data_IF_906759360187
#
_entry.id   IF_906759360187
#
_cell.length_a   1.000
_cell.length_b   1.000
_cell.length_c   1.000
_cell.angle_alpha   90.00
_cell.angle_beta   90.00
_cell.angle_gamma   90.00
#
_symmetry.space_group_name_H-M   'P 1'
#
loop_
_entity.id
_entity.type
_entity.pdbx_description
1 polymer ?
#
# COMPACT_ATOMS: atom_id res chain seq x y z
N UNK A 1 20.02 22.74 30.62
CA UNK A 1 18.79 22.95 30.66
C UNK A 1 18.31 23.29 29.89
N UNK A 2 17.01 22.47 29.54
CA UNK A 2 16.25 22.50 28.20
C UNK A 2 15.21 23.59 27.88
N UNK A 3 15.00 23.86 27.38
CA UNK A 3 13.62 24.12 26.22
C UNK A 3 13.65 23.53 25.33
N UNK A 4 12.89 22.54 25.62
CA UNK A 4 12.33 21.55 24.63
C UNK A 4 11.06 22.46 23.67
N UNK A 5 11.28 22.61 22.42
CA UNK A 5 10.52 23.11 21.21
C UNK A 5 9.38 22.30 21.41
N UNK A 6 8.23 22.18 22.02
CA UNK A 6 6.93 21.65 22.08
C UNK A 6 6.76 20.77 20.49
N UNK A 7 7.13 19.39 20.74
CA UNK A 7 6.32 18.64 19.07
C UNK A 7 5.00 18.50 19.89
N UNK A 8 4.44 19.70 19.82
CA UNK A 8 2.60 19.52 20.17
C UNK A 8 2.22 18.70 18.65
N UNK A 9 1.22 17.80 19.07
CA UNK A 9 0.29 16.79 18.25
C UNK A 9 -0.13 17.46 16.86
N UNK A 10 1.00 16.83 15.48
CA UNK A 10 0.52 17.10 14.87
C UNK A 10 -0.93 16.59 14.36
N UNK A 11 -2.08 17.29 14.56
CA UNK A 11 -3.79 16.32 13.94
C UNK A 11 -3.35 16.56 12.79
N UNK A 12 -2.63 15.78 12.01
CA UNK A 12 -2.99 15.98 10.29
C UNK A 12 -4.18 15.20 10.01
N UNK A 13 -4.82 16.24 9.61
CA UNK A 13 -6.35 15.56 9.32
C UNK A 13 -5.83 14.31 8.39
N UNK A 14 -6.63 13.39 7.97
CA UNK A 14 -6.67 12.69 6.97
C UNK A 14 -6.24 13.65 5.49
N UNK A 15 -7.26 14.31 5.45
CA UNK A 15 -6.92 15.15 4.13
C UNK A 15 -6.11 15.90 3.78
N UNK A 16 -5.04 16.29 5.13
CA UNK A 16 -3.87 16.90 4.99
C UNK A 16 -2.58 15.88 4.35
N UNK A 17 -2.97 14.59 4.75
CA UNK A 17 -1.80 13.40 4.64
C UNK A 17 -2.19 12.91 3.24
N UNK A 18 -3.40 12.77 2.29
CA UNK A 18 -4.20 12.47 1.09
C UNK A 18 -3.63 13.83 0.72
N UNK A 19 -3.99 14.74 0.91
CA UNK A 19 -2.90 16.28 -0.19
C UNK A 19 -1.99 16.09 -0.08
N UNK A 20 -0.96 16.13 0.81
CA UNK A 20 0.52 16.01 0.85
C UNK A 20 1.36 14.35 -0.24
N UNK A 21 0.27 13.05 0.38
CA UNK A 21 0.57 12.30 -0.79
C UNK A 21 -0.17 12.57 -1.97
N UNK A 22 -0.90 13.46 -2.75
CA UNK A 22 -1.44 13.51 -3.94
C UNK A 22 -0.99 14.26 -4.28
N UNK A 23 -0.51 15.79 -3.83
CA UNK A 23 0.43 16.52 -4.64
C UNK A 23 1.95 15.97 -4.77
N UNK A 24 2.27 15.42 -4.30
CA UNK A 24 3.98 13.94 -4.78
C UNK A 24 3.21 13.54 -5.37
N UNK A 25 2.13 13.11 -6.11
CA UNK A 25 1.86 11.91 -7.01
C UNK A 25 1.69 13.09 -7.87
N UNK A 26 0.36 14.66 -8.08
CA UNK A 26 0.11 14.90 -9.01
C UNK A 26 1.53 15.54 -9.86
N UNK A 27 2.28 15.77 -9.09
CA UNK A 27 3.93 16.44 -9.83
C UNK A 27 4.25 15.56 -10.27
N UNK A 28 4.32 14.69 -9.82
CA UNK A 28 4.88 12.88 -10.71
C UNK A 28 3.96 12.68 -12.05
N UNK A 29 2.81 12.95 -12.29
CA UNK A 29 1.52 12.99 -12.84
C UNK A 29 1.19 13.53 -13.72
N UNK A 30 2.11 14.74 -14.35
CA UNK A 30 1.49 14.94 -15.58
C UNK A 30 1.59 14.85 -17.11
N UNK A 31 1.34 13.08 -16.30
CA UNK A 31 1.04 12.98 -18.39
C UNK A 31 -0.11 11.24 -18.20
N UNK A 32 -0.90 11.18 -17.15
CA UNK A 32 -1.93 10.48 -17.07
C UNK A 32 -3.30 10.53 -17.57
N UNK A 33 -3.88 8.95 -17.75
CA UNK A 33 -5.03 9.09 -18.52
C UNK A 33 -5.97 9.06 -17.28
N UNK A 34 -6.68 9.71 -17.27
CA UNK A 34 -8.01 9.51 -16.05
C UNK A 34 -8.64 7.92 -15.61
N UNK A 35 -8.28 7.21 -16.44
CA UNK A 35 -8.19 5.75 -16.09
C UNK A 35 -7.55 5.43 -15.12
N UNK A 36 -6.14 5.83 -15.64
CA UNK A 36 -4.87 6.00 -14.63
C UNK A 36 -5.17 6.12 -13.39
N UNK A 37 -5.73 7.67 -13.08
CA UNK A 37 -5.74 8.17 -12.20
C UNK A 37 -6.94 7.59 -11.16
N UNK A 38 -8.26 6.84 -12.03
CA UNK A 38 -8.91 6.31 -11.10
C UNK A 38 -8.50 5.37 -10.20
N UNK A 39 -7.63 4.16 -10.98
CA UNK A 39 -6.95 3.04 -10.15
C UNK A 39 -6.08 3.78 -9.45
N UNK A 40 -5.39 4.68 -9.53
CA UNK A 40 -4.64 5.15 -8.63
C UNK A 40 -5.33 5.41 -7.26
N UNK A 41 -6.29 6.63 -7.70
CA UNK A 41 -7.08 7.29 -6.40
C UNK A 41 -7.40 6.21 -5.28
N UNK A 42 -8.67 5.04 -5.88
CA UNK A 42 -8.66 3.71 -5.37
C UNK A 42 -7.74 3.32 -4.72
N UNK A 43 -6.66 3.25 -4.77
CA UNK A 43 -5.44 2.77 -4.22
C UNK A 43 -4.52 3.31 -3.60
N UNK A 44 -4.72 5.05 -3.46
CA UNK A 44 -4.60 5.64 -2.30
C UNK A 44 -5.55 6.18 -1.22
N UNK A 45 -6.51 5.56 -1.40
CA UNK A 45 -8.00 5.51 -0.53
C UNK A 45 -7.71 4.81 0.50
N UNK A 46 -6.73 3.53 0.08
CA UNK A 46 -6.62 2.14 0.77
C UNK A 46 -5.03 2.23 1.69
N UNK A 47 -4.19 2.80 1.12
CA UNK A 47 -3.39 3.55 1.54
C UNK A 47 -3.36 4.49 2.89
N UNK A 48 -3.60 5.38 3.02
CA UNK A 48 -5.03 6.33 3.97
C UNK A 48 -5.03 5.99 4.79
N UNK A 49 -5.94 4.70 4.66
CA UNK A 49 -6.82 3.93 5.36
C UNK A 49 -5.99 2.94 6.21
N UNK A 50 -4.42 2.53 5.44
CA UNK A 50 -3.90 1.65 6.36
C UNK A 50 -2.86 2.71 7.09
N UNK A 51 -2.39 3.88 6.71
CA UNK A 51 -1.70 4.68 7.51
C UNK A 51 -2.49 5.24 8.41
N UNK A 52 -3.73 5.54 8.61
CA UNK A 52 -4.62 5.80 9.91
C UNK A 52 -4.87 5.04 10.84
N UNK A 53 -5.34 3.93 10.57
CA UNK A 53 -5.72 2.65 11.28
C UNK A 53 -4.73 1.98 12.05
N UNK A 54 -3.50 1.78 11.24
CA UNK A 54 -2.55 1.26 11.17
C UNK A 54 -2.38 -0.21 12.06
N UNK A 55 -3.60 -0.70 11.82
CA UNK A 55 -3.75 -2.38 12.17
C UNK A 55 -3.74 -3.16 11.12
N UNK A 56 -3.89 -4.59 11.73
CA UNK A 56 -3.01 -6.09 10.69
C UNK A 56 -4.45 -5.87 10.01
N UNK A 57 -5.70 -5.22 9.69
CA UNK A 57 -6.40 -5.66 8.81
C UNK A 57 -6.78 -4.68 7.84
N UNK A 58 -6.05 -3.18 7.76
CA UNK A 58 -5.94 -2.20 6.59
C UNK A 58 -4.74 -2.21 6.26
N UNK A 59 -3.44 -2.82 6.94
CA UNK A 59 -2.40 -2.80 6.37
C UNK A 59 -2.12 -4.05 5.33
N UNK A 60 -2.63 -5.15 5.81
CA UNK A 60 -2.85 -6.36 4.86
C UNK A 60 -3.77 -6.45 3.21
N UNK A 61 -4.86 -5.44 3.59
CA UNK A 61 -5.90 -4.74 2.85
C UNK A 61 -5.18 -4.01 1.77
N UNK A 62 -4.51 -2.99 1.79
CA UNK A 62 -4.21 -2.02 1.43
C UNK A 62 -2.55 -3.12 0.43
N UNK A 63 -1.66 -4.07 1.16
CA UNK A 63 -0.88 -4.69 0.43
C UNK A 63 -1.67 -5.65 -0.65
N UNK A 64 -2.65 -6.31 -0.54
CA UNK A 64 -3.64 -6.76 -1.27
C UNK A 64 -4.07 -6.45 -2.49
N UNK A 65 -4.06 -4.77 -2.62
CA UNK A 65 -4.74 -3.63 -3.18
C UNK A 65 -2.97 -3.56 -4.30
N UNK A 66 -2.08 -3.40 -3.23
CA UNK A 66 -1.09 -3.34 -4.18
C UNK A 66 -0.17 -4.41 -4.80
N UNK A 67 -0.43 -5.79 -4.47
CA UNK A 67 -0.27 -6.75 -5.23
C UNK A 67 -1.22 -7.02 -6.86
N UNK A 68 -2.71 -6.19 -6.72
CA UNK A 68 -3.27 -6.58 -8.14
C UNK A 68 -2.95 -5.49 -8.76
N UNK A 69 -2.50 -4.01 -8.52
CA UNK A 69 -2.28 -2.76 -9.06
C UNK A 69 -0.99 -3.10 -9.99
N UNK A 70 -0.40 -3.50 -8.86
CA UNK A 70 1.40 -4.27 -9.97
C UNK A 70 1.47 -4.89 -10.85
N UNK A 71 0.00 -5.98 -10.95
CA UNK A 71 0.05 -7.43 -12.02
C UNK A 71 -0.87 -6.57 -12.51
N UNK A 72 -1.13 -5.55 -12.93
CA UNK A 72 -2.25 -5.25 -13.99
C UNK A 72 -1.38 -4.93 -15.10
N UNK A 73 -2.27 -4.14 -15.79
CA UNK A 73 -2.08 -3.67 -17.12
C UNK A 73 -1.31 -2.06 -17.39
N UNK A 74 -1.13 -1.84 -18.21
CA UNK A 74 -0.93 -0.19 -18.07
C UNK A 74 0.04 1.05 -17.11
N UNK A 75 -0.49 2.33 -17.37
CA UNK A 75 0.64 3.09 -16.70
C UNK A 75 0.44 3.19 -15.10
N UNK A 76 -0.84 2.75 -14.64
CA UNK A 76 -0.55 3.00 -13.28
C UNK A 76 0.15 1.24 -12.39
N UNK A 77 0.34 0.25 -13.15
CA UNK A 77 1.33 -0.31 -12.84
C UNK A 77 2.45 0.43 -12.84
N UNK A 78 3.00 1.13 -13.54
CA UNK A 78 4.53 1.34 -14.11
C UNK A 78 4.40 2.63 -12.89
N UNK A 79 3.75 3.32 -12.48
CA UNK A 79 3.49 4.39 -11.25
C UNK A 79 3.82 3.45 -9.83
N UNK A 80 3.10 2.66 -9.69
CA UNK A 80 2.61 1.99 -8.15
C UNK A 80 3.99 1.29 -8.04
N UNK A 81 4.78 1.04 -9.22
CA UNK A 81 5.68 -0.08 -8.67
C UNK A 81 6.83 1.17 -8.18
N UNK A 82 6.83 2.25 -9.29
CA UNK A 82 8.00 3.45 -8.83
C UNK A 82 7.79 3.78 -7.62
N UNK A 83 6.54 3.69 -7.55
CA UNK A 83 6.18 4.92 -6.12
C UNK A 83 6.45 3.95 -4.70
N UNK A 84 5.96 2.53 -4.53
CA UNK A 84 6.52 1.80 -3.75
C UNK A 84 7.33 0.91 -3.50
N UNK A 85 8.84 1.41 -3.43
CA UNK A 85 9.84 0.08 -3.65
C UNK A 85 10.02 -0.63 -2.68
N UNK A 86 9.06 -0.50 -1.55
CA UNK A 86 9.52 -1.43 -0.45
C UNK A 86 7.63 -2.22 -0.72
N UNK A 87 6.94 -2.37 -0.76
CA UNK A 87 6.25 -3.10 -1.41
C UNK A 87 6.17 -3.63 -2.46
N UNK A 88 7.24 -3.40 -3.72
CA UNK A 88 7.95 -4.23 -4.64
C UNK A 88 8.34 -4.89 -4.11
N UNK A 89 9.58 -4.85 -3.29
CA UNK A 89 10.49 -5.86 -2.11
C UNK A 89 9.53 -6.73 -1.55
N UNK A 90 8.30 -6.68 -1.02
CA UNK A 90 7.49 -7.55 -0.57
C UNK A 90 6.80 -8.16 -1.10
N UNK A 91 6.54 -7.75 -2.81
CA UNK A 91 5.67 -8.65 -3.98
C UNK A 91 6.95 -9.29 -4.49
N UNK A 92 8.24 -9.61 -4.34
CA UNK A 92 9.15 -10.67 -4.54
C UNK A 92 9.78 -11.70 -3.69
N UNK A 93 9.27 -11.36 -1.94
CA UNK A 93 9.32 -12.55 -1.13
C UNK A 93 8.54 -13.75 -1.67
N UNK A 94 9.26 -15.00 -2.17
CA UNK A 94 8.68 -16.20 -2.71
C UNK A 94 6.91 -16.55 -2.60
N UNK A 95 6.84 -16.72 -1.17
CA UNK A 95 5.54 -16.86 -0.26
C UNK A 95 4.38 -16.09 -0.84
N UNK A 96 5.09 -15.08 -0.68
CA UNK A 96 3.63 -13.11 -1.56
C UNK A 96 3.61 -13.55 -2.99
N UNK A 97 4.47 -14.04 -3.13
CA UNK A 97 4.43 -14.42 -4.89
C UNK A 97 3.57 -16.01 -5.25
N UNK A 98 3.71 -16.90 -4.53
CA UNK A 98 3.08 -18.05 -4.23
C UNK A 98 1.99 -17.70 -4.16
N UNK A 99 1.18 -17.20 -2.68
CA UNK A 99 -0.16 -16.61 -2.37
C UNK A 99 -0.61 -15.96 -4.30
N UNK A 100 -0.14 -15.00 -4.14
CA UNK A 100 -0.78 -14.00 -5.17
C UNK A 100 -0.97 -14.93 -6.50
N UNK A 101 -0.13 -15.83 -7.03
CA UNK A 101 -0.35 -16.43 -8.16
C UNK A 101 -1.61 -17.39 -7.88
N UNK A 102 -1.67 -17.92 -7.14
CA UNK A 102 -2.94 -18.79 -6.31
C UNK A 102 -4.46 -17.71 -6.31
N UNK A 103 -4.23 -16.64 -6.21
CA UNK A 103 -5.67 -15.88 -5.48
C UNK A 103 -5.37 -14.62 -6.54
N UNK A 104 -4.96 -14.69 -7.94
CA UNK A 104 -5.02 -13.24 -8.75
C UNK A 104 -6.16 -13.24 -9.39
N UNK A 105 -7.04 -14.38 -9.52
CA UNK A 105 -8.32 -14.15 -10.12
C UNK A 105 -9.40 -13.95 -9.17
N UNK A 106 -8.82 -13.93 -8.10
CA UNK A 106 -9.85 -13.38 -7.11
C UNK A 106 -9.92 -12.13 -6.74
N UNK A 107 -11.03 -11.54 -6.50
CA UNK A 107 -11.33 -9.94 -5.74
C UNK A 107 -10.53 -9.56 -4.62
N UNK A 108 -9.79 -8.53 -5.05
CA UNK A 108 -8.94 -7.90 -3.33
C UNK A 108 -9.65 -7.49 -2.47
N UNK A 109 -10.88 -7.81 -2.46
CA UNK A 109 -12.10 -7.70 -1.62
C UNK A 109 -12.52 -8.47 -0.72
N UNK A 110 -12.19 -10.00 -1.63
CA UNK A 110 -12.53 -11.42 -0.67
C UNK A 110 -11.98 -11.40 0.51
N UNK A 111 -13.05 -11.19 1.70
CA UNK A 111 -13.02 -11.43 3.06
C UNK A 111 -12.06 -12.69 3.24
N UNK A 112 -11.99 -13.66 2.71
CA UNK A 112 -11.65 -14.85 2.99
C UNK A 112 -9.66 -15.04 2.58
N UNK A 113 -9.53 -14.10 1.29
CA UNK A 113 -8.47 -14.10 0.47
C UNK A 113 -7.95 -13.10 1.32
N UNK A 114 -8.19 -12.36 2.08
CA UNK A 114 -7.58 -10.95 3.15
C UNK A 114 -7.24 -11.82 4.03
N UNK A 115 -8.11 -12.94 4.89
CA UNK A 115 -7.75 -13.49 5.96
C UNK A 115 -6.28 -14.55 5.97
N UNK A 116 -6.25 -15.12 4.50
CA UNK A 116 -5.32 -15.87 4.53
C UNK A 116 -4.18 -15.24 4.18
N UNK A 117 -4.18 -14.24 3.41
CA UNK A 117 -3.04 -12.98 3.18
C UNK A 117 -2.60 -12.47 4.53
N UNK A 118 -3.09 -12.30 5.66
CA UNK A 118 -2.65 -11.85 6.41
C UNK A 118 -2.52 -12.52 7.66
N UNK A 119 -2.77 -14.21 7.64
CA UNK A 119 -2.15 -14.96 8.48
C UNK A 119 -0.85 -15.07 7.79
N UNK A 120 -0.22 -15.13 6.26
CA UNK A 120 0.71 -15.10 6.07
C UNK A 120 1.65 -13.64 5.95
N UNK A 121 1.23 -12.94 6.35
CA UNK A 121 1.93 -11.62 6.59
C UNK A 121 2.46 -11.73 8.16
N UNK A 122 1.45 -12.28 8.99
CA UNK A 122 2.04 -12.51 10.63
C UNK A 122 3.06 -13.68 10.29
N UNK A 123 2.87 -14.49 9.87
CA UNK A 123 4.09 -16.03 9.46
C UNK A 123 5.51 -15.15 8.99
N UNK A 124 5.32 -14.48 8.10
CA UNK A 124 6.04 -13.81 7.29
C UNK A 124 6.47 -12.83 8.63
N UNK A 125 6.32 -12.35 9.25
CA UNK A 125 6.72 -12.04 10.22
C UNK A 125 7.33 -12.16 11.64
N UNK A 126 7.04 -13.63 11.75
CA UNK A 126 7.33 -14.32 12.74
C UNK A 126 8.74 -14.55 12.51
N UNK A 127 8.58 -15.27 10.92
CA UNK A 127 10.26 -15.87 10.46
C UNK A 127 11.19 -14.94 10.37
N UNK A 128 10.95 -13.44 10.36
CA UNK A 128 11.86 -12.86 10.40
C UNK A 128 11.93 -12.11 8.95
N UNK A 129 11.12 -12.23 8.37
CA UNK A 129 11.48 -12.28 6.84
C UNK A 129 10.82 -10.68 6.24
N UNK A 130 10.49 -10.56 7.18
CA UNK A 130 9.55 -8.83 6.79
C UNK A 130 11.03 -8.01 7.24
N UNK A 131 11.90 -7.58 6.77
CA UNK A 131 12.96 -6.88 7.15
C UNK A 131 12.66 -4.98 6.77
N UNK A 132 12.26 -4.37 7.66
CA UNK A 132 12.45 -2.92 7.73
C UNK A 132 13.44 -2.41 7.14
N UNK A 133 13.89 -2.25 6.15
CA UNK A 133 15.10 -1.05 5.98
C UNK A 133 15.07 -0.01 6.33
#
# INVERSE_FOLDING_TARGET
METSRNLGNPNYRVSDIVDLCIHKYKDAIKVYDDITLNKMDDFFEELVQAMYCNDEYHVSYFLLHYLHLRAGLGLARVAVRKLYPNCEKFAQIPEVKKFYMQHRGENPRSLTTLKEFSELINWLKFEGKLKVE
#
